data_IF_129552106432
#
_entry.id   IF_129552106432
#
_cell.length_a   1.000
_cell.length_b   1.000
_cell.length_c   1.000
_cell.angle_alpha   90.00
_cell.angle_beta   90.00
_cell.angle_gamma   90.00
#
_symmetry.space_group_name_H-M   'P 1'
#
loop_
_entity.id
_entity.type
_entity.pdbx_description
1 polymer ?
#
# COMPACT_ATOMS: atom_id res chain seq x y z
N UNK A 1 -21.23 26.02 -3.93
CA UNK A 1 -20.10 26.73 -4.50
C UNK A 1 -19.22 25.43 -4.07
N UNK A 2 -18.85 24.73 -4.76
CA UNK A 2 -17.95 23.90 -5.17
C UNK A 2 -16.19 24.50 -5.78
N UNK A 3 -15.14 24.64 -4.96
CA UNK A 3 -14.48 25.42 -5.51
C UNK A 3 -13.55 24.33 -5.95
N UNK A 4 -13.40 24.08 -7.34
CA UNK A 4 -12.85 22.96 -7.34
C UNK A 4 -11.02 23.62 -7.47
N UNK A 5 -10.26 23.25 -6.45
CA UNK A 5 -8.62 23.28 -6.15
C UNK A 5 -7.35 22.76 -7.52
N UNK A 6 -8.03 23.18 -8.49
CA UNK A 6 -6.87 23.31 -9.40
C UNK A 6 -5.62 23.95 -9.45
N UNK A 7 -5.32 22.72 -8.75
CA UNK A 7 -3.22 23.61 -8.57
C UNK A 7 -3.03 23.83 -9.67
N UNK A 8 -1.83 25.23 -9.99
CA UNK A 8 -1.45 25.29 -11.24
C UNK A 8 -0.34 24.89 -11.51
N UNK A 9 -0.11 24.46 -12.89
CA UNK A 9 1.46 23.74 -13.04
C UNK A 9 2.56 24.27 -12.57
N UNK A 10 2.75 25.88 -12.88
CA UNK A 10 3.76 26.00 -11.80
C UNK A 10 4.07 25.74 -10.19
N UNK A 11 2.87 25.36 -9.68
CA UNK A 11 3.25 24.89 -8.24
C UNK A 11 3.20 23.81 -7.96
N UNK A 12 2.87 22.86 -8.99
CA UNK A 12 3.29 21.33 -8.90
C UNK A 12 4.84 21.44 -9.29
N UNK A 13 5.40 22.31 -10.14
CA UNK A 13 6.67 22.06 -10.55
C UNK A 13 7.47 22.69 -9.66
N UNK A 14 7.36 23.54 -8.36
CA UNK A 14 8.00 24.08 -7.24
C UNK A 14 7.97 22.71 -7.09
N UNK A 15 7.08 22.24 -6.36
CA UNK A 15 6.84 20.76 -5.96
C UNK A 15 7.81 19.65 -5.69
N UNK A 16 8.26 20.00 -7.62
CA UNK A 16 8.89 18.49 -8.02
C UNK A 16 9.94 18.34 -7.91
N UNK A 17 10.66 20.32 -7.74
CA UNK A 17 12.05 20.02 -7.16
C UNK A 17 12.43 20.07 -5.93
N UNK A 18 11.11 20.17 -4.97
CA UNK A 18 11.71 19.58 -3.01
C UNK A 18 11.35 18.80 -3.25
N UNK A 19 12.41 17.32 -3.23
CA UNK A 19 12.05 15.93 -3.06
C UNK A 19 11.78 15.85 -1.40
N UNK A 20 12.04 16.46 -0.62
CA UNK A 20 11.27 16.14 0.72
C UNK A 20 10.08 16.71 1.16
N UNK A 21 9.22 17.10 -0.11
CA UNK A 21 7.49 17.11 0.11
C UNK A 21 7.11 16.43 -1.10
N UNK A 22 7.76 15.23 -1.84
CA UNK A 22 7.31 14.09 -2.53
C UNK A 22 6.96 13.02 -1.29
N UNK A 23 6.19 12.36 -2.04
CA UNK A 23 5.57 10.88 -1.18
C UNK A 23 4.72 10.15 -2.16
N UNK A 24 5.69 9.06 -2.99
CA UNK A 24 4.85 7.82 -3.44
C UNK A 24 4.00 6.90 -2.38
N UNK A 25 2.95 7.10 -2.78
CA UNK A 25 2.27 6.19 -2.43
C UNK A 25 1.50 4.98 -3.37
N UNK A 26 1.52 3.89 -3.16
CA UNK A 26 0.82 3.00 -3.62
C UNK A 26 -0.45 2.17 -2.83
N UNK A 27 -1.50 2.12 -3.35
CA UNK A 27 -2.88 1.46 -2.55
C UNK A 27 -2.70 -0.33 -3.20
N UNK A 28 -2.16 -0.95 -1.83
CA UNK A 28 -2.51 -2.35 -2.27
C UNK A 28 -3.55 -2.94 -1.28
N UNK A 29 -4.57 -4.00 -2.10
CA UNK A 29 -5.96 -4.35 -1.58
C UNK A 29 -6.37 -5.56 -2.20
N UNK A 30 -7.30 -6.43 -1.79
CA UNK A 30 -7.61 -7.99 -2.02
C UNK A 30 -8.56 -7.16 -3.52
N UNK A 31 -8.43 -8.33 -4.51
CA UNK A 31 -9.83 -7.68 -5.68
C UNK A 31 -11.28 -7.18 -4.92
N UNK A 32 -11.91 -6.36 -5.15
CA UNK A 32 -13.27 -5.57 -4.63
C UNK A 32 -13.30 -5.00 -3.43
N UNK A 33 -12.24 -4.93 -2.94
CA UNK A 33 -12.13 -4.15 -1.50
C UNK A 33 -12.36 -3.00 -1.53
N UNK A 34 -12.32 -2.36 -2.57
CA UNK A 34 -12.86 -0.58 -2.79
C UNK A 34 -11.85 0.37 -3.24
N UNK A 35 -10.76 -0.25 -3.97
CA UNK A 35 -9.25 0.15 -4.28
C UNK A 35 -9.30 1.49 -5.04
N UNK A 36 -10.22 0.90 -6.15
CA UNK A 36 -10.44 1.99 -7.79
C UNK A 36 -11.15 2.85 -6.92
N UNK A 37 -12.54 2.61 -5.72
CA UNK A 37 -13.60 3.87 -5.69
C UNK A 37 -12.34 4.51 -4.76
N UNK A 38 -11.64 4.21 -3.99
CA UNK A 38 -10.35 5.44 -2.90
C UNK A 38 -9.95 6.37 -3.87
N UNK A 39 -9.23 5.45 -4.81
CA UNK A 39 -8.38 6.39 -5.93
C UNK A 39 -9.18 7.39 -6.59
N UNK A 40 -10.44 6.93 -7.09
CA UNK A 40 -11.65 7.70 -7.62
C UNK A 40 -11.85 9.47 -6.79
N UNK A 41 -12.23 8.53 -5.35
CA UNK A 41 -12.77 9.68 -4.29
C UNK A 41 -11.18 10.21 -3.92
N UNK A 42 -10.30 9.95 -3.84
CA UNK A 42 -9.44 11.01 -3.96
C UNK A 42 -9.11 11.78 -5.10
N UNK A 43 -8.67 11.42 -6.09
CA UNK A 43 -9.07 12.15 -7.79
C UNK A 43 -9.66 13.20 -7.25
N UNK A 44 -11.11 13.01 -7.00
CA UNK A 44 -12.60 14.12 -6.80
C UNK A 44 -11.97 14.91 -6.08
N UNK A 45 -12.19 14.70 -4.84
CA UNK A 45 -11.46 15.33 -3.63
C UNK A 45 -10.54 16.70 -4.06
N UNK A 46 -9.25 15.97 -4.69
CA UNK A 46 -8.23 17.39 -5.14
C UNK A 46 -8.94 18.04 -6.28
N UNK A 47 -10.13 17.78 -7.07
CA UNK A 47 -10.65 18.67 -8.32
C UNK A 47 -9.69 18.06 -9.50
N UNK A 48 -8.94 17.09 -9.43
CA UNK A 48 -8.73 16.66 -10.77
C UNK A 48 -9.69 15.92 -11.59
N UNK A 49 -10.41 15.19 -11.23
CA UNK A 49 -11.96 14.78 -12.36
C UNK A 49 -13.13 15.30 -11.22
N UNK A 50 -14.05 14.98 -12.20
CA UNK A 50 -14.82 15.51 -11.56
C UNK A 50 -15.92 14.68 -11.14
N UNK A 51 -16.49 14.88 -9.95
CA UNK A 51 -17.41 13.63 -9.07
C UNK A 51 -18.05 13.10 -9.83
N UNK A 52 -18.57 13.24 -11.41
CA UNK A 52 -19.62 12.77 -12.22
C UNK A 52 -18.81 12.14 -12.97
N UNK A 53 -17.09 11.75 -13.17
CA UNK A 53 -16.50 11.32 -13.75
C UNK A 53 -15.19 9.72 -13.32
N UNK A 54 -15.70 9.93 -12.08
CA UNK A 54 -15.33 9.43 -11.08
C UNK A 54 -15.81 7.81 -11.42
N UNK A 55 -15.21 6.88 -11.30
CA UNK A 55 -15.69 5.85 -11.76
C UNK A 55 -16.28 5.31 -13.18
N UNK A 56 -15.66 5.77 -14.27
CA UNK A 56 -16.06 6.09 -15.77
C UNK A 56 -15.63 4.80 -16.76
N UNK A 57 -14.04 4.54 -16.33
CA UNK A 57 -14.00 3.41 -16.51
C UNK A 57 -14.03 2.34 -16.96
N UNK A 58 -15.05 2.31 -17.79
CA UNK A 58 -16.13 1.31 -18.52
C UNK A 58 -15.57 -0.36 -18.32
N UNK A 59 -14.39 -0.32 -18.62
CA UNK A 59 -14.10 -1.62 -19.24
C UNK A 59 -13.34 -2.52 -17.85
N UNK A 60 -12.76 -1.76 -16.85
CA UNK A 60 -12.26 -2.12 -15.78
C UNK A 60 -13.48 -2.65 -14.43
N UNK A 61 -14.58 -1.69 -14.91
CA UNK A 61 -15.46 -1.56 -13.70
C UNK A 61 -16.87 -2.75 -14.64
N UNK A 62 -16.80 -3.07 -15.37
CA UNK A 62 -17.67 -4.51 -16.01
C UNK A 62 -16.66 -5.69 -15.11
N UNK A 63 -15.30 -5.43 -15.35
CA UNK A 63 -14.86 -6.51 -15.10
C UNK A 63 -14.51 -6.94 -13.57
N UNK A 64 -14.74 -6.03 -12.68
CA UNK A 64 -14.63 -5.82 -11.37
C UNK A 64 -13.04 -5.58 -10.57
N UNK A 65 -12.50 -5.02 -11.70
CA UNK A 65 -10.41 -5.67 -11.52
C UNK A 65 -9.71 -4.10 -12.02
N UNK A 66 -9.06 -3.82 -11.32
CA UNK A 66 -7.52 -3.07 -11.70
C UNK A 66 -6.61 -4.23 -12.86
N UNK A 67 -7.05 -3.54 -14.16
CA UNK A 67 -5.80 -4.31 -14.97
C UNK A 67 -4.66 -3.64 -15.44
N UNK A 68 -4.69 -2.55 -15.02
CA UNK A 68 -3.08 -1.34 -15.33
C UNK A 68 -3.14 -0.81 -14.52
N UNK A 69 -1.81 -0.77 -14.08
CA UNK A 69 -1.06 0.54 -13.00
C UNK A 69 -1.83 1.97 -13.48
N UNK A 70 -2.13 2.84 -12.49
CA UNK A 70 -1.77 4.36 -12.43
C UNK A 70 -1.93 4.97 -12.00
N UNK A 71 -0.79 6.14 -12.30
CA UNK A 71 -0.12 7.12 -11.30
C UNK A 71 -0.80 8.47 -11.08
N UNK A 72 -1.24 9.36 -10.14
CA UNK A 72 -1.54 10.50 -10.66
C UNK A 72 -1.01 11.29 -9.18
N UNK A 73 -1.00 12.73 -9.28
CA UNK A 73 -0.16 13.22 -8.29
C UNK A 73 -1.24 14.12 -7.54
N UNK A 74 -1.24 14.27 -6.38
CA UNK A 74 -2.39 15.22 -5.53
C UNK A 74 -1.76 15.96 -4.86
N UNK A 75 -1.90 17.01 -4.79
CA UNK A 75 -1.34 18.24 -3.81
C UNK A 75 -1.94 18.47 -2.74
N UNK A 76 -1.87 18.09 -1.40
CA UNK A 76 -2.06 18.05 0.15
C UNK A 76 -1.46 19.24 0.72
N UNK A 77 -2.00 20.45 1.52
CA UNK A 77 -1.56 21.29 2.41
C UNK A 77 -1.88 20.49 4.05
N UNK A 78 -0.52 20.20 4.30
CA UNK A 78 -0.49 20.12 5.65
C UNK A 78 0.15 20.94 6.41
N UNK A 79 0.00 21.77 7.59
CA UNK A 79 1.18 22.94 8.77
C UNK A 79 1.59 23.73 8.10
N UNK A 80 0.64 24.25 6.55
CA UNK A 80 1.28 25.53 5.66
C UNK A 80 2.17 25.31 5.26
N UNK A 81 2.84 23.84 4.65
CA UNK A 81 3.40 22.72 3.96
C UNK A 81 2.65 22.44 3.30
N UNK A 82 3.30 22.63 1.70
CA UNK A 82 2.13 21.60 0.41
C UNK A 82 3.26 20.32 0.55
N UNK A 83 2.70 19.51 0.27
CA UNK A 83 3.23 17.85 -0.51
C UNK A 83 2.87 17.80 -1.83
N UNK A 84 3.19 16.94 -2.42
CA UNK A 84 2.79 15.93 -3.57
C UNK A 84 3.29 14.58 -3.38
N UNK A 85 1.91 14.19 -3.68
CA UNK A 85 1.80 12.56 -3.29
C UNK A 85 0.99 12.20 -4.97
N UNK A 86 2.24 11.18 -5.01
CA UNK A 86 1.78 10.96 -6.11
C UNK A 86 0.90 9.24 -5.88
N UNK A 87 0.44 8.89 -6.10
CA UNK A 87 -0.64 8.09 -5.64
C UNK A 87 -0.37 6.95 -6.76
N UNK A 88 -0.42 5.63 -6.51
CA UNK A 88 0.08 4.51 -7.17
C UNK A 88 -1.22 3.19 -7.16
N UNK A 89 -1.89 3.51 -8.21
CA UNK A 89 -3.13 2.39 -7.98
C UNK A 89 -2.51 0.97 -8.55
N UNK A 90 -2.07 0.43 -7.81
CA UNK A 90 -1.73 -1.50 -8.41
C UNK A 90 -2.56 -2.41 -9.11
N UNK A 91 -2.67 -2.87 -9.36
CA UNK A 91 -3.66 -4.51 -10.03
C UNK A 91 -4.00 -4.78 -8.92
N UNK A 92 -5.23 -5.48 -7.95
CA UNK A 92 -5.69 -6.17 -7.60
C UNK A 92 -5.50 -7.64 -7.45
N UNK A 93 -5.41 -7.93 -8.32
CA UNK A 93 -5.70 -9.21 -9.28
C UNK A 93 -4.14 -10.49 -8.92
N UNK A 94 -4.12 -11.14 -8.40
CA UNK A 94 -3.06 -12.25 -8.42
C UNK A 94 -2.05 -12.66 -9.43
N UNK A 95 -2.95 -12.63 -10.30
CA UNK A 95 -2.29 -12.29 -11.96
C UNK A 95 -1.56 -11.25 -12.58
N UNK A 96 -1.53 -10.23 -11.51
CA UNK A 96 -0.43 -9.14 -11.74
C UNK A 96 0.87 -8.85 -10.93
N UNK A 97 1.20 -10.15 -10.40
CA UNK A 97 1.99 -10.10 -9.41
C UNK A 97 3.34 -9.15 -9.47
N UNK A 98 4.11 -9.37 -11.03
CA UNK A 98 5.09 -8.50 -11.34
C UNK A 98 4.64 -7.62 -11.30
N UNK A 99 3.95 -6.59 -11.41
CA UNK A 99 3.31 -5.42 -11.44
C UNK A 99 3.01 -4.20 -10.44
N UNK A 100 2.07 -5.43 -9.78
CA UNK A 100 3.05 -5.09 -8.11
C UNK A 100 3.93 -5.20 -6.98
N UNK A 101 4.74 -5.41 -7.85
CA UNK A 101 6.10 -6.06 -7.65
C UNK A 101 7.12 -4.24 -7.69
N UNK A 102 7.28 -4.33 -9.15
CA UNK A 102 7.59 -3.12 -9.44
C UNK A 102 6.81 -1.12 -8.97
N UNK A 103 5.61 -1.51 -8.69
CA UNK A 103 5.20 -0.56 -8.50
C UNK A 103 5.52 0.04 -6.86
N UNK A 104 5.78 -1.69 -5.83
CA UNK A 104 6.09 -1.40 -4.60
C UNK A 104 7.38 -0.65 -4.04
N UNK A 105 8.14 -1.15 -5.43
CA UNK A 105 9.71 -0.60 -5.15
C UNK A 105 9.84 0.87 -5.25
N UNK A 106 9.17 1.54 -6.10
CA UNK A 106 8.86 2.96 -6.68
C UNK A 106 8.37 3.73 -5.83
N UNK A 107 7.87 2.99 -4.56
CA UNK A 107 7.10 3.34 -3.43
C UNK A 107 7.56 4.13 -2.01
N UNK A 108 6.89 4.73 -1.15
CA UNK A 108 8.04 5.34 -0.43
C UNK A 108 6.80 4.88 1.14
N UNK A 109 5.49 3.83 0.78
CA UNK A 109 4.66 3.70 1.50
C UNK A 109 3.81 3.20 0.90
N UNK A 110 2.95 2.31 1.79
CA UNK A 110 1.14 1.19 0.95
C UNK A 110 0.36 1.60 2.01
N UNK A 111 -0.73 1.84 0.90
CA UNK A 111 -2.10 1.98 1.73
C UNK A 111 -2.58 0.43 1.69
N UNK A 112 -2.78 -0.18 3.09
CA UNK A 112 -3.33 -1.22 2.63
C UNK A 112 -4.78 -1.40 3.10
N UNK A 113 -5.92 -2.05 2.06
CA UNK A 113 -7.28 -1.34 2.65
C UNK A 113 -7.48 -2.91 2.91
N UNK A 114 -8.64 -2.71 3.73
CA UNK A 114 -8.83 -3.89 4.88
C UNK A 114 -10.60 -4.06 4.50
N UNK A 115 -11.03 -4.83 3.93
CA UNK A 115 -12.94 -4.84 4.00
C UNK A 115 -13.35 -4.93 5.27
N UNK A 116 -14.09 -4.81 6.26
CA UNK A 116 -14.45 -4.76 7.69
C UNK A 116 -15.46 -5.95 7.96
N UNK A 117 -16.25 -5.95 7.09
CA UNK A 117 -17.05 -7.29 6.89
C UNK A 117 -16.28 -8.95 6.78
N UNK A 118 -15.39 -8.62 5.49
CA UNK A 118 -14.64 -9.79 5.45
C UNK A 118 -13.49 -9.72 5.74
N UNK A 119 -12.61 -9.04 6.43
CA UNK A 119 -11.50 -9.03 7.14
C UNK A 119 -10.61 -10.02 6.48
N UNK A 120 -9.16 -9.98 6.86
CA UNK A 120 -8.13 -10.26 6.35
C UNK A 120 -8.36 -11.48 5.15
N UNK A 121 -7.83 -11.51 3.98
CA UNK A 121 -7.63 -12.38 3.09
C UNK A 121 -5.99 -12.50 2.56
N UNK A 122 -5.68 -13.64 1.92
CA UNK A 122 -4.89 -14.38 1.58
C UNK A 122 -3.85 -13.06 0.60
N UNK A 123 -4.83 -12.50 -0.41
CA UNK A 123 -4.15 -10.82 -0.73
C UNK A 123 -3.59 -10.24 -0.02
N UNK A 124 -4.47 -9.80 1.05
CA UNK A 124 -3.95 -8.78 1.85
C UNK A 124 -2.90 -8.88 2.23
N UNK A 125 -2.58 -10.18 3.65
CA UNK A 125 -1.38 -11.24 3.30
C UNK A 125 -0.38 -10.94 2.90
N UNK A 126 -0.18 -11.31 1.35
CA UNK A 126 0.88 -10.90 0.62
C UNK A 126 1.08 -9.68 0.41
N UNK A 127 0.30 -8.75 0.50
CA UNK A 127 0.58 -7.29 0.23
C UNK A 127 1.37 -6.84 1.15
N UNK A 128 0.76 -7.34 2.48
CA UNK A 128 1.32 -6.88 3.45
C UNK A 128 2.84 -7.39 4.34
N UNK A 129 2.92 -8.58 3.30
CA UNK A 129 4.50 -9.61 3.35
C UNK A 129 5.22 -8.47 2.31
N UNK A 130 4.82 -7.97 1.36
CA UNK A 130 5.41 -7.57 0.38
C UNK A 130 5.83 -5.90 0.80
N UNK A 131 4.65 -5.42 1.43
CA UNK A 131 5.01 -4.13 1.96
C UNK A 131 6.51 -3.80 2.92
N UNK A 132 6.33 -5.12 3.74
CA UNK A 132 7.53 -5.47 4.55
C UNK A 132 8.37 -5.14 3.62
N UNK A 133 9.47 -6.64 3.30
CA UNK A 133 10.16 -6.94 2.53
C UNK A 133 10.55 -5.17 1.72
N UNK A 134 10.04 -4.69 0.96
CA UNK A 134 10.21 -3.48 0.62
C UNK A 134 10.63 -2.39 1.66
N UNK A 135 10.31 -2.65 2.64
CA UNK A 135 10.45 -1.60 3.77
C UNK A 135 9.71 0.07 3.66
N UNK A 136 8.80 -0.57 2.95
CA UNK A 136 7.36 0.38 2.82
C UNK A 136 7.01 0.86 4.65
N UNK A 137 6.64 2.14 4.21
CA UNK A 137 5.55 2.77 5.35
C UNK A 137 4.04 2.18 5.29
N UNK A 138 3.40 1.18 6.09
CA UNK A 138 2.72 0.87 6.10
C UNK A 138 1.45 1.56 6.69
N UNK A 139 0.37 2.12 5.82
CA UNK A 139 -0.58 2.52 6.36
C UNK A 139 -2.48 1.66 6.14
N UNK A 140 -2.57 1.31 7.24
CA UNK A 140 -4.22 0.16 7.45
C UNK A 140 -4.98 1.57 6.75
N UNK A 141 -6.13 0.67 6.30
CA UNK A 141 -7.48 1.59 6.15
C UNK A 141 -8.72 0.32 6.14
N UNK A 142 -9.35 0.44 6.82
CA UNK A 142 -10.67 0.09 7.23
C UNK A 142 -11.99 0.26 6.45
N UNK A 143 -12.21 -0.51 4.99
CA UNK A 143 -13.15 -0.20 4.21
C UNK A 143 -14.53 -0.83 4.72
N UNK A 144 -15.48 -0.17 3.72
CA UNK A 144 -16.73 -0.93 4.05
C UNK A 144 -17.50 -0.15 5.55
N UNK A 145 -16.85 0.41 5.82
CA UNK A 145 -17.96 0.26 7.29
C UNK A 145 -19.34 0.22 8.00
N UNK A 146 -19.73 1.33 6.26
CA UNK A 146 -21.25 1.78 6.24
C UNK A 146 -21.49 0.27 6.23
N UNK A 147 -21.43 -0.76 5.40
CA UNK A 147 -22.03 -2.00 5.62
C UNK A 147 -22.44 -2.71 7.45
N UNK A 148 -21.53 -2.67 7.79
CA UNK A 148 -21.85 -2.80 9.19
C UNK A 148 -23.28 -2.34 9.64
N UNK A 149 -23.54 -0.64 9.39
CA UNK A 149 -24.74 0.06 9.86
C UNK A 149 -25.84 -0.72 8.69
N UNK A 150 -25.40 -0.40 7.55
CA UNK A 150 -26.77 0.05 6.28
C UNK A 150 -27.24 -1.45 6.02
N UNK A 151 -26.48 -2.45 6.06
CA UNK A 151 -26.11 -3.90 5.30
C UNK A 151 -26.81 -4.83 6.69
N UNK A 152 -25.69 -5.16 7.44
CA UNK A 152 -25.90 -6.06 8.63
C UNK A 152 -27.12 -5.11 10.13
N UNK A 153 -26.92 -4.10 9.92
CA UNK A 153 -27.58 -3.35 10.69
C UNK A 153 -27.07 -3.35 12.52
N UNK A 154 -26.07 -3.51 12.53
CA UNK A 154 -25.71 -3.89 13.75
C UNK A 154 -25.19 -2.47 15.06
N UNK A 155 -25.03 -2.62 16.07
CA UNK A 155 -25.18 -1.43 17.17
C UNK A 155 -23.43 -0.88 17.00
N UNK A 156 -23.56 0.35 17.15
CA UNK A 156 -22.10 0.54 17.21
C UNK A 156 -20.89 0.16 18.16
N UNK A 157 -21.45 -0.91 19.44
CA UNK A 157 -20.85 -1.66 19.84
C UNK A 157 -20.42 -2.67 18.99
N UNK A 158 -21.03 -3.68 18.33
CA UNK A 158 -21.28 -4.87 18.06
C UNK A 158 -20.04 -4.12 16.71
N UNK A 159 -20.04 -3.43 15.73
CA UNK A 159 -19.24 -3.04 14.94
C UNK A 159 -18.01 -2.42 15.12
N UNK A 160 -18.09 -2.15 16.59
CA UNK A 160 -16.20 -1.54 17.21
C UNK A 160 -15.98 -2.80 17.31
N UNK A 161 -16.21 -3.91 18.02
CA UNK A 161 -15.86 -5.42 18.44
C UNK A 161 -15.55 -6.33 16.59
N UNK A 162 -16.32 -5.81 15.85
CA UNK A 162 -15.66 -6.19 14.79
C UNK A 162 -14.25 -5.81 14.29
N UNK A 163 -14.27 -4.41 14.30
CA UNK A 163 -13.01 -3.33 13.66
C UNK A 163 -12.05 -3.90 14.84
N UNK A 164 -12.00 -3.97 15.81
CA UNK A 164 -11.65 -4.53 16.41
C UNK A 164 -10.38 -5.61 17.00
N UNK A 165 -11.23 -6.40 16.42
CA UNK A 165 -11.10 -8.01 16.24
C UNK A 165 -10.53 -8.38 14.45
N UNK A 166 -10.80 -7.46 13.80
CA UNK A 166 -10.18 -7.70 12.48
C UNK A 166 -8.38 -6.60 12.86
N UNK A 167 -8.25 -5.78 13.66
CA UNK A 167 -7.03 -4.97 13.76
C UNK A 167 -6.27 -6.14 14.57
N UNK A 168 -6.95 -6.64 15.60
CA UNK A 168 -6.38 -8.00 16.43
C UNK A 168 -5.57 -8.95 15.00
N UNK A 169 -5.97 -9.43 14.70
CA UNK A 169 -6.18 -10.40 13.57
C UNK A 169 -5.32 -10.11 12.61
N UNK A 170 -4.91 -8.26 12.10
CA UNK A 170 -4.02 -8.02 11.60
C UNK A 170 -2.79 -7.87 12.05
N UNK A 171 -2.59 -7.75 13.53
CA UNK A 171 -1.72 -7.53 14.61
C UNK A 171 -0.88 -8.89 15.01
N UNK A 172 -1.94 -10.08 14.83
CA UNK A 172 -1.44 -11.46 15.25
C UNK A 172 -0.58 -11.83 13.71
N UNK A 173 -1.06 -11.35 12.50
CA UNK A 173 -0.35 -12.08 11.30
C UNK A 173 0.74 -11.14 11.42
N UNK A 174 0.69 -10.05 11.07
CA UNK A 174 1.76 -8.76 11.27
C UNK A 174 3.22 -9.38 12.34
N UNK A 175 2.71 -9.44 13.60
CA UNK A 175 4.08 -9.98 14.44
C UNK A 175 4.44 -11.18 14.06
N UNK A 176 3.57 -12.48 13.78
CA UNK A 176 4.39 -13.50 13.22
C UNK A 176 4.81 -13.20 12.15
N UNK A 177 4.69 -13.04 11.12
CA UNK A 177 5.18 -12.45 9.77
C UNK A 177 6.91 -11.96 10.08
N UNK A 178 6.81 -11.25 10.79
CA UNK A 178 7.62 -10.45 11.15
C UNK A 178 8.71 -11.36 11.98
N UNK A 179 8.31 -11.70 13.18
CA UNK A 179 9.35 -12.73 13.51
C UNK A 179 9.93 -13.84 13.11
N UNK A 180 8.99 -14.43 11.46
CA UNK A 180 9.55 -15.37 10.46
C UNK A 180 10.29 -14.65 10.25
N UNK A 181 10.57 -13.10 9.52
CA UNK A 181 11.03 -12.37 8.93
C UNK A 181 12.53 -12.23 9.27
N UNK A 182 12.55 -12.17 10.67
CA UNK A 182 13.78 -11.81 11.79
C UNK A 182 14.49 -13.02 12.23
N UNK A 183 14.03 -13.91 11.96
CA UNK A 183 14.28 -15.55 12.02
C UNK A 183 14.88 -16.13 10.79
N UNK A 184 14.59 -15.33 10.09
CA UNK A 184 15.47 -16.20 8.17
C UNK A 184 16.32 -15.15 8.07
N UNK A 185 16.39 -13.89 8.26
CA UNK A 185 17.62 -12.87 8.34
C UNK A 185 18.98 -13.06 8.79
N UNK A 186 18.63 -13.27 10.74
CA UNK A 186 19.58 -13.87 11.55
C UNK A 186 20.40 -15.30 10.75
N UNK A 187 19.65 -16.23 10.42
CA UNK A 187 20.29 -17.60 10.59
C UNK A 187 20.81 -17.24 8.83
N UNK A 188 20.44 -16.56 7.79
CA UNK A 188 21.60 -15.75 6.71
C UNK A 188 22.64 -15.04 7.17
N UNK A 189 22.50 -14.77 8.28
CA UNK A 189 23.53 -14.03 8.46
C UNK A 189 24.38 -14.83 9.34
N UNK A 190 23.74 -16.05 10.28
CA UNK A 190 24.85 -16.53 10.64
C UNK A 190 25.82 -17.76 9.50
N UNK A 191 25.33 -17.79 8.51
CA UNK A 191 25.70 -18.76 7.49
C UNK A 191 26.30 -18.13 6.25
N UNK A 192 26.30 -16.88 6.25
CA UNK A 192 27.29 -15.92 5.32
C UNK A 192 28.48 -15.83 6.18
N UNK A 193 28.40 -15.73 7.93
CA UNK A 193 29.83 -15.26 8.41
C UNK A 193 30.45 -16.55 8.34
N UNK A 194 29.53 -18.02 8.48
CA UNK A 194 30.50 -18.87 7.99
C UNK A 194 31.52 -19.48 7.00
N UNK A 195 30.99 -19.39 6.08
CA UNK A 195 31.00 -18.95 4.66
C UNK A 195 32.49 -18.06 4.50
N UNK A 196 32.27 -17.01 4.83
CA UNK A 196 33.60 -16.22 4.66
C UNK A 196 34.33 -16.33 5.48
N UNK A 197 34.18 -17.29 6.73
CA UNK A 197 35.14 -17.32 7.47
C UNK A 197 35.76 -18.81 6.74
N UNK A 198 34.97 -19.73 5.92
CA UNK A 198 35.65 -20.62 5.67
C UNK A 198 36.32 -20.65 4.24
N UNK A 199 36.11 -19.28 3.48
CA UNK A 199 36.77 -18.88 2.64
C UNK A 199 38.28 -17.84 3.22
N UNK A 200 37.73 -17.43 3.85
CA UNK A 200 39.16 -17.30 4.70
C UNK A 200 40.25 -17.88 4.98
N UNK A 201 39.66 -18.73 5.58
CA UNK A 201 40.67 -20.04 5.85
C UNK A 201 41.25 -20.95 4.80
N UNK A 202 40.81 -21.30 3.73
CA UNK A 202 41.09 -21.61 2.48
C UNK A 202 41.96 -20.85 1.40
N UNK A 203 41.80 -19.55 1.59
CA UNK A 203 42.63 -18.85 0.95
C UNK A 203 44.29 -18.49 1.98
N UNK A 204 43.89 -18.21 3.05
CA UNK A 204 45.15 -18.29 3.99
C UNK A 204 45.76 -19.70 3.70
N UNK A 205 45.15 -21.14 3.08
CA UNK A 205 46.48 -22.44 3.37
C UNK A 205 47.25 -22.72 1.83
N UNK A 206 46.71 -21.52 1.32
CA UNK A 206 47.89 -21.76 -0.43
C UNK A 206 48.93 -20.72 -0.29
N UNK A 207 49.79 -20.22 1.19
CA UNK A 207 50.84 -19.05 1.09
C UNK A 207 52.02 -20.68 1.69
N UNK A 208 51.83 -21.17 1.56
CA UNK A 208 52.58 -22.65 2.80
C UNK A 208 52.97 -23.69 2.03
N UNK A 209 53.19 -23.33 0.76
CA UNK A 209 53.98 -24.54 0.16
C UNK A 209 55.08 -23.85 -1.15
#
# INVERSE_FOLDING_TARGET
>A
MSTTRTYSSEILFELQEDTESIRNICILAHVRHGKTTLADDLLASNGIISTRLAGKAKAEQIRGITMKSSAVSLVHQKDNKKYLINLIDTPGHVDFSSEISTAVQLCDGAIILVDVVEGLRSQTLAALRQAWLEHLRIILVFNKIDRLFVELKWSPREAYLRIHGVLKHINDVVAKQFTSLLLEKSAEQEVMKKVDINSLIENNFHFYE
#
